data_IF_709580226730
#
_entry.id   IF_709580226730
#
_cell.length_a   1.000
_cell.length_b   1.000
_cell.length_c   1.000
_cell.angle_alpha   90.00
_cell.angle_beta   90.00
_cell.angle_gamma   90.00
#
_symmetry.space_group_name_H-M   'P 1'
#
loop_
_entity.id
_entity.type
_entity.pdbx_description
1 polymer ?
#
# COMPACT_ATOMS: atom_id res chain seq x y z
N UNK A 1 13.20 3.74 -15.69
CA UNK A 1 14.58 5.43 -15.70
C UNK A 1 13.34 6.34 -15.96
N UNK A 2 13.39 7.01 -14.75
CA UNK A 2 12.18 8.15 -14.94
C UNK A 2 12.66 9.77 -14.69
N UNK A 3 13.30 10.29 -16.39
CA UNK A 3 13.72 11.50 -16.49
C UNK A 3 12.69 12.43 -16.23
N UNK A 4 11.87 12.65 -14.78
CA UNK A 4 10.85 13.97 -15.13
C UNK A 4 11.72 14.61 -13.65
N UNK A 5 11.34 16.23 -14.21
CA UNK A 5 11.83 17.05 -13.03
C UNK A 5 10.99 17.49 -11.89
N UNK A 6 9.87 17.54 -11.89
CA UNK A 6 9.10 16.57 -11.11
C UNK A 6 8.65 15.34 -11.21
N UNK A 7 8.01 14.50 -10.12
CA UNK A 7 7.19 13.31 -10.18
C UNK A 7 5.65 13.88 -9.44
N UNK A 8 4.64 13.93 -10.02
CA UNK A 8 3.54 14.23 -9.26
C UNK A 8 3.34 13.32 -8.64
N UNK A 9 2.47 13.83 -7.37
CA UNK A 9 2.30 12.58 -5.72
C UNK A 9 0.60 11.86 -6.11
N UNK A 10 1.15 10.80 -7.18
CA UNK A 10 0.33 9.73 -7.76
C UNK A 10 0.24 8.37 -6.93
N UNK A 11 -0.23 7.84 -6.45
CA UNK A 11 -0.43 6.46 -6.14
C UNK A 11 -0.13 5.88 -7.62
N UNK A 12 0.64 4.56 -7.13
CA UNK A 12 0.75 3.77 -8.55
C UNK A 12 -0.39 2.71 -8.68
N UNK A 13 -0.35 2.11 -9.89
CA UNK A 13 -1.42 1.73 -10.61
C UNK A 13 -2.28 0.27 -10.15
N UNK A 14 -1.02 -0.07 -9.34
CA UNK A 14 -1.22 -1.42 -8.47
C UNK A 14 -1.20 -0.88 -6.86
N UNK A 15 -0.72 -0.03 -6.16
CA UNK A 15 -1.14 0.40 -5.03
C UNK A 15 -2.63 0.06 -4.32
N UNK A 16 -2.39 -0.35 -3.23
CA UNK A 16 -3.53 -0.25 -2.33
C UNK A 16 -3.66 1.12 -1.57
N UNK A 17 -4.32 1.40 -1.68
CA UNK A 17 -4.78 2.85 -0.79
C UNK A 17 -5.78 2.85 0.44
N UNK A 18 -5.26 3.27 1.32
CA UNK A 18 -5.79 3.01 3.12
C UNK A 18 -6.35 4.60 3.21
N UNK A 19 -7.47 5.09 3.56
CA UNK A 19 -7.69 6.00 4.30
C UNK A 19 -7.66 5.59 5.76
N UNK A 20 -6.60 6.61 6.30
CA UNK A 20 -6.51 7.03 7.75
C UNK A 20 -6.61 8.08 8.60
N UNK A 21 -8.10 8.71 7.80
CA UNK A 21 -8.11 9.97 8.62
C UNK A 21 -8.81 9.85 10.24
N UNK A 22 -9.77 8.52 10.30
CA UNK A 22 -10.35 8.19 11.73
C UNK A 22 -9.16 7.16 11.84
N UNK A 23 -8.32 6.45 11.65
CA UNK A 23 -8.04 5.46 12.27
C UNK A 23 -6.46 5.80 13.29
N UNK A 24 -6.65 5.33 14.32
CA UNK A 24 -5.68 5.18 15.35
C UNK A 24 -4.29 4.68 14.84
N UNK A 25 -3.17 4.99 14.87
CA UNK A 25 -1.78 4.20 14.33
C UNK A 25 -1.66 2.81 14.65
N UNK A 26 -2.14 2.06 15.67
CA UNK A 26 -2.26 0.92 16.24
C UNK A 26 -2.82 -0.09 14.53
N UNK A 27 -4.37 1.02 14.44
CA UNK A 27 -5.54 0.69 13.53
C UNK A 27 -4.37 0.56 12.08
N UNK A 28 -3.87 1.38 11.80
CA UNK A 28 -2.98 1.75 10.24
C UNK A 28 -2.44 0.84 10.01
N UNK A 29 -1.25 0.46 11.29
CA UNK A 29 -0.83 -0.50 11.37
C UNK A 29 -0.64 -2.45 10.80
N UNK A 30 -1.78 -2.59 11.89
CA UNK A 30 -2.79 -3.59 11.48
C UNK A 30 -3.53 -3.76 10.03
N UNK A 31 -3.75 -2.93 9.62
CA UNK A 31 -4.42 -2.69 8.46
C UNK A 31 -3.31 -2.97 6.82
N UNK A 32 -1.69 -2.48 6.99
CA UNK A 32 -0.98 -2.32 6.33
C UNK A 32 -0.45 -4.05 6.27
N UNK A 33 -0.21 -4.41 7.79
CA UNK A 33 0.33 -6.12 7.85
C UNK A 33 -0.49 -7.21 7.16
N UNK A 34 -1.74 -6.66 7.51
CA UNK A 34 -3.05 -7.62 6.67
C UNK A 34 -3.01 -7.51 5.34
N UNK A 35 -3.02 -6.29 4.02
CA UNK A 35 -2.46 -5.76 2.62
C UNK A 35 -1.31 -7.22 2.78
N UNK A 36 -0.25 -7.11 3.52
CA UNK A 36 1.06 -7.96 2.77
C UNK A 36 0.67 -9.03 3.30
N UNK A 37 0.71 -9.43 4.23
CA UNK A 37 0.21 -10.96 4.66
C UNK A 37 -0.85 -11.71 3.34
N UNK A 38 -1.85 -11.44 3.10
CA UNK A 38 -2.53 -11.17 1.90
C UNK A 38 -1.49 -11.54 0.46
N UNK A 39 -0.90 -10.74 0.23
CA UNK A 39 -0.33 -10.90 -1.12
C UNK A 39 0.54 -11.49 -0.82
N UNK A 40 1.69 -12.09 0.10
CA UNK A 40 1.85 -13.44 0.69
C UNK A 40 1.72 -14.90 0.19
N UNK A 41 0.13 -14.92 0.85
CA UNK A 41 -0.45 -16.02 0.81
C UNK A 41 -0.52 -15.84 -0.57
N UNK A 42 -1.44 -15.12 -1.92
CA UNK A 42 -1.38 -15.17 -2.92
C UNK A 42 -0.02 -15.74 -4.17
N UNK A 43 0.94 -14.90 -3.16
CA UNK A 43 2.01 -15.96 -4.18
C UNK A 43 2.51 -16.93 -4.02
N UNK A 44 2.13 -17.70 -2.73
CA UNK A 44 2.51 -19.05 -2.53
C UNK A 44 1.78 -20.17 -2.87
N UNK A 45 0.66 -19.65 -3.78
CA UNK A 45 -0.80 -20.41 -4.10
C UNK A 45 -0.21 -20.39 -5.58
N UNK A 46 0.09 -19.23 -6.29
CA UNK A 46 0.57 -19.41 -7.38
C UNK A 46 2.18 -20.45 -7.74
#
# INVERSE_FOLDING_TARGET
>A
DSTRDTSPLRAADDAHTVDTSDLALEDVICEVLDIVDAQRRKQQMR
#
